data_IF_138410284459
#
_entry.id   IF_138410284459
#
_cell.length_a   1.000
_cell.length_b   1.000
_cell.length_c   1.000
_cell.angle_alpha   90.00
_cell.angle_beta   90.00
_cell.angle_gamma   90.00
#
_symmetry.space_group_name_H-M   'P 1'
#
loop_
_entity.id
_entity.type
_entity.pdbx_description
1 polymer ?
#
# COMPACT_ATOMS: atom_id res chain seq x y z
N UNK A 1 -5.95 -23.73 -8.31
CA UNK A 1 -5.60 -23.82 -6.50
C UNK A 1 -4.08 -24.70 -6.71
N UNK A 2 -3.44 -23.93 -5.81
CA UNK A 2 -2.01 -24.21 -6.05
C UNK A 2 -2.01 -25.47 -4.96
N UNK A 3 -1.46 -26.23 -5.24
CA UNK A 3 -1.13 -27.41 -4.05
C UNK A 3 0.23 -26.88 -2.85
N UNK A 4 -0.52 -27.80 -2.10
CA UNK A 4 0.26 -27.44 -0.26
C UNK A 4 1.86 -27.41 -0.77
N UNK A 5 2.17 -28.65 -1.28
CA UNK A 5 3.55 -28.71 -1.69
C UNK A 5 4.34 -27.66 -2.36
N UNK A 6 3.88 -26.87 -3.05
CA UNK A 6 4.64 -25.82 -3.72
C UNK A 6 5.05 -24.82 -2.80
N UNK A 7 4.40 -24.57 -1.62
CA UNK A 7 5.32 -23.47 -0.83
C UNK A 7 6.61 -24.03 0.14
N UNK A 8 6.32 -25.87 -0.04
CA UNK A 8 7.54 -26.62 0.67
C UNK A 8 8.61 -26.49 -0.06
N UNK A 9 8.68 -26.55 -1.39
CA UNK A 9 9.49 -27.02 -2.66
C UNK A 9 9.84 -25.56 -3.27
N UNK A 10 9.79 -24.10 -2.81
CA UNK A 10 9.79 -22.78 -3.22
C UNK A 10 10.81 -22.13 -2.32
N UNK A 11 12.00 -21.60 -3.28
CA UNK A 11 12.76 -21.02 -2.57
C UNK A 11 12.44 -19.94 -1.40
N UNK A 12 12.88 -20.00 -0.76
CA UNK A 12 12.50 -18.36 0.41
C UNK A 12 12.55 -17.53 -0.75
N UNK A 13 14.17 -16.97 -1.47
CA UNK A 13 14.56 -16.14 -2.05
C UNK A 13 13.42 -15.39 -3.54
N UNK A 14 13.10 -16.47 -3.50
CA UNK A 14 12.20 -15.86 -4.87
C UNK A 14 10.68 -15.51 -4.22
N UNK A 15 10.56 -15.49 -3.20
CA UNK A 15 9.29 -14.68 -2.62
C UNK A 15 9.31 -13.51 -2.75
N UNK A 16 7.88 -12.70 -2.96
CA UNK A 16 7.76 -11.66 -2.86
C UNK A 16 7.77 -11.40 -1.42
N UNK A 17 8.57 -10.13 -0.69
CA UNK A 17 8.05 -9.62 0.40
C UNK A 17 7.07 -8.91 0.44
N UNK A 18 6.36 -9.06 1.61
CA UNK A 18 5.03 -7.90 1.96
C UNK A 18 5.36 -7.50 3.25
N UNK A 19 4.34 -6.34 3.48
CA UNK A 19 4.06 -5.81 4.73
C UNK A 19 3.00 -5.83 5.29
N UNK A 20 2.74 -6.34 6.46
CA UNK A 20 1.13 -6.60 7.05
C UNK A 20 0.99 -5.26 8.16
N UNK A 21 0.22 -4.84 7.94
CA UNK A 21 -0.48 -3.77 9.14
C UNK A 21 -1.72 -3.53 9.74
N UNK A 22 -1.81 -3.28 11.02
CA UNK A 22 -3.19 -3.50 11.93
C UNK A 22 -2.83 -2.21 12.82
N UNK A 23 -4.32 -2.05 12.88
CA UNK A 23 -4.45 -1.36 13.72
C UNK A 23 -4.00 -0.95 15.11
N UNK A 24 -3.44 0.16 15.47
CA UNK A 24 -2.68 0.29 16.85
C UNK A 24 -4.16 -0.08 18.12
N UNK A 25 -5.34 0.25 17.75
CA UNK A 25 -6.59 0.25 18.29
C UNK A 25 -7.31 -1.33 18.34
N UNK A 26 -7.59 -1.82 19.52
CA UNK A 26 -7.42 -3.44 19.91
C UNK A 26 -9.26 -3.98 19.36
N UNK A 27 -9.90 -2.86 19.19
CA UNK A 27 -11.58 -2.56 19.10
C UNK A 27 -11.79 -2.34 18.01
N UNK A 28 -10.87 -2.52 16.54
CA UNK A 28 -11.22 -1.55 15.63
C UNK A 28 -12.19 -2.49 14.97
N UNK A 29 -13.11 -1.78 14.46
CA UNK A 29 -14.38 -2.76 13.39
C UNK A 29 -13.72 -3.22 12.15
N UNK A 30 -13.93 -4.58 12.33
CA UNK A 30 -13.89 -5.50 10.92
C UNK A 30 -13.76 -4.79 9.61
N UNK A 31 -14.67 -4.11 9.23
CA UNK A 31 -15.14 -3.38 8.25
C UNK A 31 -14.20 -2.24 8.01
N UNK A 32 -13.36 -1.77 8.98
CA UNK A 32 -12.70 -0.24 8.91
C UNK A 32 -11.37 -0.84 7.80
N UNK A 33 -10.92 -2.09 8.30
CA UNK A 33 -10.08 -2.98 7.59
C UNK A 33 -10.28 -3.10 6.15
N UNK A 34 -12.27 -3.24 5.50
CA UNK A 34 -12.24 -3.79 4.17
C UNK A 34 -12.66 -2.30 3.38
N UNK A 35 -12.58 -1.29 4.08
CA UNK A 35 -13.27 -0.13 4.09
C UNK A 35 -11.71 0.75 2.89
N UNK A 36 -10.28 0.70 4.31
CA UNK A 36 -9.34 0.80 3.35
C UNK A 36 -8.92 0.30 2.41
N UNK A 37 -8.75 -0.81 1.96
CA UNK A 37 -8.36 -1.52 0.91
C UNK A 37 -9.14 -1.30 0.10
N UNK A 38 -10.55 -1.08 0.04
CA UNK A 38 -11.27 -0.67 -1.39
C UNK A 38 -11.07 1.42 -1.17
N UNK A 39 -10.54 1.65 -0.68
CA UNK A 39 -9.55 3.26 -0.62
C UNK A 39 -9.32 3.04 -1.55
N UNK A 40 -8.00 2.32 -1.39
CA UNK A 40 -6.40 2.09 -1.60
C UNK A 40 -6.76 1.61 -3.39
N UNK A 41 -8.04 0.61 -3.26
CA UNK A 41 -8.32 -0.04 -5.02
C UNK A 41 -8.86 0.96 -5.65
N UNK A 42 -9.97 1.57 -5.27
CA UNK A 42 -10.54 2.93 -5.78
C UNK A 42 -9.34 3.93 -6.38
N UNK A 43 -8.52 4.12 -5.45
CA UNK A 43 -7.10 4.95 -5.77
C UNK A 43 -6.53 4.77 -6.91
N UNK A 44 -6.17 2.85 -6.91
CA UNK A 44 -5.39 2.64 -8.33
C UNK A 44 -6.42 2.94 -9.51
N UNK A 45 -7.68 2.90 -9.17
CA UNK A 45 -8.84 3.23 -10.40
C UNK A 45 -8.17 4.13 -11.06
N UNK A 46 -8.29 5.24 -9.78
CA UNK A 46 -7.77 6.77 -10.22
C UNK A 46 -6.74 6.72 -10.92
N UNK A 47 -5.46 6.29 -10.54
CA UNK A 47 -4.09 6.22 -11.08
C UNK A 47 -4.06 5.52 -12.64
N UNK A 48 -4.71 4.64 -13.02
CA UNK A 48 -4.86 4.29 -14.12
C UNK A 48 -6.04 4.91 -15.45
N UNK A 49 -6.83 6.18 -14.38
CA UNK A 49 -7.29 6.95 -15.47
C UNK A 49 -6.66 8.11 -15.57
N UNK A 50 -5.95 8.66 -14.77
CA UNK A 50 -4.82 9.86 -14.46
C UNK A 50 -3.83 9.12 -15.52
N UNK A 51 -3.00 8.09 -15.49
CA UNK A 51 -2.46 7.67 -17.12
C UNK A 51 -2.67 7.18 -18.30
N UNK A 52 -4.04 6.97 -18.52
CA UNK A 52 -4.77 7.27 -19.44
C UNK A 52 -4.86 9.04 -20.40
N UNK A 53 -4.56 9.75 -19.40
CA UNK A 53 -4.58 11.14 -19.75
C UNK A 53 -2.78 11.34 -20.29
N UNK A 54 -2.04 10.10 -20.51
CA UNK A 54 -0.09 10.21 -21.05
C UNK A 54 0.16 11.52 -20.03
N UNK A 55 0.13 11.38 -18.82
CA UNK A 55 1.04 12.67 -17.96
C UNK A 55 2.33 12.15 -18.19
N UNK A 56 2.75 13.43 -18.26
CA UNK A 56 4.74 13.59 -17.92
C UNK A 56 5.10 12.30 -17.28
N UNK A 57 4.84 11.94 -16.55
CA UNK A 57 5.02 10.96 -15.07
C UNK A 57 3.80 10.31 -14.95
N UNK A 58 3.79 8.98 -14.88
CA UNK A 58 2.67 7.91 -14.52
C UNK A 58 2.66 7.59 -13.23
N UNK A 59 1.83 7.32 -12.70
CA UNK A 59 1.75 6.76 -10.97
C UNK A 59 1.19 5.25 -11.00
N UNK A 60 1.14 4.54 -9.91
CA UNK A 60 0.64 3.72 -9.70
C UNK A 60 0.38 3.70 -7.77
N UNK A 61 -0.48 2.98 -7.94
CA UNK A 61 -0.96 2.45 -6.10
C UNK A 61 -0.63 0.75 -5.95
N UNK A 62 0.10 0.57 -4.94
CA UNK A 62 0.23 -0.77 -4.21
C UNK A 62 -0.98 -1.64 -4.49
N UNK A 63 -0.71 -2.87 -5.14
CA UNK A 63 -2.18 -3.82 -4.60
C UNK A 63 -2.06 -4.21 -3.09
N UNK A 64 -3.19 -4.21 -2.59
CA UNK A 64 -3.14 -4.34 -1.28
C UNK A 64 -4.98 -5.36 -1.08
N UNK A 65 -4.86 -5.90 -0.09
CA UNK A 65 -5.65 -7.33 0.68
C UNK A 65 -5.98 -7.04 1.85
N UNK A 66 -6.82 -7.70 2.34
CA UNK A 66 -6.69 -7.91 3.69
C UNK A 66 -6.92 -9.47 3.91
N UNK A 67 -6.01 -9.80 5.21
CA UNK A 67 -5.60 -11.09 5.34
C UNK A 67 -6.45 -11.60 6.91
N UNK A 68 -6.82 -12.47 7.55
CA UNK A 68 -7.51 -12.82 8.58
C UNK A 68 -6.59 -13.97 8.76
N UNK A 69 -5.79 -13.76 9.91
CA UNK A 69 -4.59 -14.79 10.71
C UNK A 69 -5.57 -15.28 12.13
N UNK A 70 -5.59 -16.66 12.36
CA UNK A 70 -6.51 -16.99 13.63
C UNK A 70 -5.65 -17.50 14.31
N UNK A 71 -5.53 -16.37 15.67
CA UNK A 71 -4.64 -16.69 16.70
C UNK A 71 -4.93 -17.88 17.32
N UNK A 72 -4.01 -18.44 18.49
CA UNK A 72 -4.00 -19.93 19.32
C UNK A 72 -5.61 -20.31 19.86
N UNK A 73 -5.90 -18.90 20.75
CA UNK A 73 -7.23 -19.09 21.15
C UNK A 73 -8.60 -18.77 20.10
N UNK A 74 -8.11 -18.93 18.97
CA UNK A 74 -9.37 -18.62 17.87
C UNK A 74 -9.84 -17.67 17.29
N UNK A 75 -9.20 -16.45 18.39
CA UNK A 75 -10.15 -15.13 18.32
C UNK A 75 -8.94 -14.54 16.46
N UNK A 76 -9.76 -14.04 15.56
CA UNK A 76 -8.90 -13.56 14.13
C UNK A 76 -8.35 -12.52 14.20
N UNK A 77 -7.09 -12.26 13.98
CA UNK A 77 -6.51 -11.11 13.70
C UNK A 77 -6.48 -10.51 12.13
N UNK A 78 -7.11 -9.35 11.98
CA UNK A 78 -6.93 -8.58 10.29
C UNK A 78 -5.87 -7.98 10.29
N UNK A 79 -5.25 -7.83 9.00
CA UNK A 79 -3.81 -7.40 8.70
C UNK A 79 -4.69 -6.78 7.55
N UNK A 80 -4.18 -5.41 6.84
CA UNK A 80 -4.11 -4.84 5.35
C UNK A 80 -2.47 -5.01 5.23
N UNK A 81 -2.55 -5.52 3.61
CA UNK A 81 -1.31 -6.85 3.43
C UNK A 81 -0.95 -5.39 1.88
N UNK A 82 -0.16 -5.34 1.61
CA UNK A 82 0.69 -4.79 0.31
C UNK A 82 2.37 -5.81 0.08
N UNK A 83 2.37 -4.90 -0.75
CA UNK A 83 3.89 -5.46 -1.37
C UNK A 83 4.48 -4.88 -0.85
N UNK A 84 6.12 -5.14 -0.02
CA UNK A 84 7.16 -4.19 0.56
C UNK A 84 7.49 -3.78 -0.51
N UNK A 85 8.14 -2.50 -0.14
CA UNK A 85 9.05 -1.57 -1.39
C UNK A 85 10.06 -1.61 -0.60
N UNK A 86 10.85 -2.15 -1.32
CA UNK A 86 12.54 -2.67 -0.62
C UNK A 86 13.59 -1.50 -1.00
N UNK A 87 13.48 -1.00 -1.98
CA UNK A 87 14.40 0.08 -2.50
C UNK A 87 13.74 1.64 -2.88
N UNK A 88 14.80 2.36 -2.30
CA UNK A 88 14.22 3.86 -1.85
C UNK A 88 13.89 4.33 -0.78
N UNK A 89 13.47 5.40 -0.84
CA UNK A 89 13.06 6.42 0.38
C UNK A 89 11.34 6.74 0.40
N UNK A 90 11.05 6.32 1.52
CA UNK A 90 9.58 6.61 1.40
C UNK A 90 8.87 8.27 1.94
N UNK A 91 8.55 8.84 1.06
CA UNK A 91 8.10 10.41 0.84
C UNK A 91 6.91 10.67 0.85
N UNK A 92 6.12 11.38 1.99
CA UNK A 92 5.06 11.78 2.08
C UNK A 92 4.55 12.76 1.43
N UNK A 93 4.17 13.30 0.43
CA UNK A 93 4.16 14.70 -0.23
C UNK A 93 3.14 15.38 0.16
N UNK A 94 2.31 14.81 0.83
CA UNK A 94 1.07 16.09 1.16
C UNK A 94 0.51 15.06 2.41
N UNK A 95 -0.82 16.05 2.98
CA UNK A 95 -1.45 15.28 3.74
C UNK A 95 -2.94 15.38 3.39
N UNK A 96 -3.61 14.93 4.39
CA UNK A 96 -5.54 14.53 4.02
C UNK A 96 -6.11 15.90 4.98
N UNK A 97 -4.96 17.13 4.84
CA UNK A 97 -5.77 18.33 5.27
C UNK A 97 -5.30 19.92 5.39
N UNK A 98 -4.44 19.42 3.69
CA UNK A 98 -3.82 20.69 3.42
C UNK A 98 -2.35 21.09 3.26
N UNK A 99 -1.62 20.16 3.97
CA UNK A 99 -0.16 20.34 3.83
C UNK A 99 0.84 19.67 2.84
N UNK A 100 1.69 20.53 2.29
CA UNK A 100 2.19 20.45 0.88
C UNK A 100 4.15 20.11 1.41
N UNK A 101 4.69 19.20 1.04
CA UNK A 101 5.71 19.06 1.37
C UNK A 101 6.95 19.53 0.51
N UNK A 102 7.36 20.76 0.53
CA UNK A 102 8.33 21.83 0.09
C UNK A 102 9.86 21.23 -0.13
N UNK A 103 10.23 20.43 1.14
CA UNK A 103 11.41 19.92 1.18
C UNK A 103 12.01 18.71 1.90
N UNK A 104 12.01 17.75 0.40
CA UNK A 104 12.22 16.46 0.41
C UNK A 104 13.53 16.50 0.85
N UNK A 105 14.30 16.04 1.80
CA UNK A 105 15.75 16.29 2.69
C UNK A 105 16.44 15.12 1.29
N UNK A 106 17.77 16.15 0.70
CA UNK A 106 18.53 16.00 -0.14
C UNK A 106 18.64 15.76 -1.41
N UNK A 107 17.52 16.36 -1.75
CA UNK A 107 17.60 16.98 -3.39
C UNK A 107 17.36 18.80 -2.81
N UNK A 108 18.42 18.98 -3.84
CA UNK A 108 18.50 20.66 -3.67
C UNK A 108 17.66 21.17 -4.71
N UNK A 109 16.54 20.20 -5.67
CA UNK A 109 16.27 21.01 -6.81
C UNK A 109 14.93 20.05 -6.77
N UNK A 110 13.96 20.99 -6.87
CA UNK A 110 12.13 20.56 -7.15
C UNK A 110 11.12 19.88 -6.41
N UNK A 111 10.22 20.77 -6.02
CA UNK A 111 9.08 20.44 -5.81
C UNK A 111 8.67 19.39 -6.75
N UNK A 112 7.69 18.52 -6.71
CA UNK A 112 7.65 17.15 -7.15
C UNK A 112 5.96 17.97 -7.59
N UNK A 113 5.54 18.19 -9.02
CA UNK A 113 4.67 18.26 -9.65
C UNK A 113 3.50 17.04 -9.21
N UNK A 114 4.21 15.90 -9.57
CA UNK A 114 3.00 14.91 -9.94
C UNK A 114 2.28 14.64 -8.52
N UNK A 115 2.75 14.25 -7.52
CA UNK A 115 2.03 14.00 -6.48
C UNK A 115 0.75 14.80 -6.38
N UNK A 116 0.90 16.20 -6.51
CA UNK A 116 -0.14 17.45 -6.21
C UNK A 116 -0.91 17.42 -8.05
N UNK A 117 -0.28 17.20 -9.07
CA UNK A 117 -1.64 17.15 -9.82
C UNK A 117 -2.52 16.18 -9.87
N UNK A 118 -1.88 14.76 -9.18
CA UNK A 118 -3.05 13.65 -9.36
C UNK A 118 -4.20 13.98 -8.16
N UNK A 119 -3.95 14.81 -6.79
CA UNK A 119 -4.78 14.54 -5.62
C UNK A 119 -5.71 15.62 -6.39
#
# INVERSE_FOLDING_TARGET
>A
QVNAHFFYSMDWKDCNNYVAKRYLEPDTPRDRYFNDIQMQMVSKRYARLYNASSPPKGVDFLHAFVIEVLKRDGEPMLFCVERAIEEGSYVKYNNNSGFVEYNAEGVEHAHRLTPHAFS
#
